data_IF_279328561177
#
_entry.id   IF_279328561177
#
_cell.length_a   1.000
_cell.length_b   1.000
_cell.length_c   1.000
_cell.angle_alpha   90.00
_cell.angle_beta   90.00
_cell.angle_gamma   90.00
#
_symmetry.space_group_name_H-M   'P 1'
#
loop_
_entity.id
_entity.type
_entity.pdbx_description
1 polymer ?
#
# COMPACT_ATOMS: atom_id res chain seq x y z
N UNK A 1 0.99 -10.05 3.02
CA UNK A 1 1.10 -11.59 2.30
C UNK A 1 2.46 -11.90 2.64
N UNK A 2 3.40 -11.87 1.86
CA UNK A 2 5.35 -11.76 2.39
C UNK A 2 4.92 -12.24 3.43
N UNK A 3 4.82 -11.86 4.39
CA UNK A 3 5.33 -11.97 5.98
C UNK A 3 4.60 -12.66 6.44
N UNK A 4 3.42 -13.47 6.13
CA UNK A 4 2.48 -14.71 6.66
C UNK A 4 2.92 -15.86 5.52
N UNK A 5 3.68 -15.95 4.35
CA UNK A 5 3.80 -16.57 4.25
C UNK A 5 5.53 -17.41 4.71
N UNK A 6 6.30 -16.56 4.78
CA UNK A 6 7.86 -16.51 5.84
C UNK A 6 7.67 -16.89 7.10
N UNK A 7 6.46 -16.47 7.89
CA UNK A 7 6.07 -17.21 9.13
C UNK A 7 5.29 -18.22 9.26
N UNK A 8 4.46 -18.87 8.04
CA UNK A 8 4.25 -19.92 7.99
C UNK A 8 5.43 -21.17 7.19
N UNK A 9 6.34 -20.68 7.42
CA UNK A 9 7.49 -21.41 6.39
C UNK A 9 7.25 -21.99 4.87
N UNK A 10 6.55 -21.15 4.29
CA UNK A 10 5.90 -21.11 3.16
C UNK A 10 6.50 -20.61 1.64
N UNK A 11 6.41 -21.22 0.49
CA UNK A 11 7.52 -20.02 -0.20
C UNK A 11 6.56 -18.94 -0.84
N UNK A 12 7.27 -18.09 -1.36
CA UNK A 12 6.64 -16.63 -1.31
C UNK A 12 7.56 -15.95 -2.49
N UNK A 13 7.95 -15.74 -3.60
CA UNK A 13 8.69 -15.49 -4.90
C UNK A 13 8.50 -13.98 -5.04
N UNK A 14 8.88 -12.80 -5.13
CA UNK A 14 8.31 -11.67 -5.86
C UNK A 14 9.32 -12.60 -7.39
N UNK A 15 8.40 -11.97 -8.62
CA UNK A 15 8.33 -12.40 -9.94
C UNK A 15 8.78 -10.87 -10.68
N UNK A 16 8.14 -10.18 -10.16
CA UNK A 16 8.27 -8.70 -10.93
C UNK A 16 7.68 -7.63 -10.19
N UNK A 17 8.60 -6.67 -10.61
CA UNK A 17 8.02 -5.42 -9.51
C UNK A 17 8.27 -4.06 -10.28
N UNK A 18 7.04 -2.97 -9.96
CA UNK A 18 6.68 -2.62 -11.33
C UNK A 18 6.47 -0.91 -10.25
N UNK A 19 6.73 0.28 -10.80
CA UNK A 19 6.37 1.51 -10.06
C UNK A 19 5.22 2.04 -10.90
N UNK A 20 4.40 2.61 -10.10
CA UNK A 20 2.77 2.85 -11.30
C UNK A 20 2.67 4.16 -10.16
N UNK A 21 2.26 5.10 -11.02
CA UNK A 21 1.40 6.46 -10.67
C UNK A 21 0.02 5.58 -10.03
N UNK A 22 -0.16 6.26 -8.82
CA UNK A 22 -1.25 6.30 -7.90
C UNK A 22 -1.72 7.22 -8.04
N UNK A 23 -1.23 8.85 -7.78
CA UNK A 23 -2.11 9.88 -8.18
C UNK A 23 -0.99 10.63 -8.61
N UNK A 24 -1.62 11.65 -9.72
CA UNK A 24 -1.37 13.01 -10.30
C UNK A 24 -1.67 14.32 -9.63
N UNK A 25 -0.77 14.94 -9.01
CA UNK A 25 -1.58 16.07 -8.53
C UNK A 25 -2.09 17.16 -9.56
N UNK A 26 -3.04 18.00 -8.62
CA UNK A 26 -4.11 19.16 -9.47
C UNK A 26 -3.20 20.29 -9.73
N UNK A 27 -2.86 20.45 -11.00
CA UNK A 27 -1.86 22.02 -11.09
C UNK A 27 0.14 21.07 -11.80
N UNK A 28 -0.24 20.20 -11.66
CA UNK A 28 1.02 18.75 -12.53
C UNK A 28 0.93 19.49 -13.71
N UNK A 29 2.51 19.69 -14.37
CA UNK A 29 2.54 19.91 -15.85
C UNK A 29 2.85 19.26 -16.36
N UNK A 30 2.16 17.82 -17.26
CA UNK A 30 2.55 16.40 -17.35
C UNK A 30 1.08 16.00 -17.98
N UNK A 31 1.32 15.10 -19.22
CA UNK A 31 0.22 13.75 -19.61
C UNK A 31 0.35 12.33 -18.81
N UNK A 32 1.22 12.31 -18.15
CA UNK A 32 1.12 11.10 -17.30
C UNK A 32 -0.46 10.80 -16.42
N UNK A 33 -0.58 9.87 -16.19
CA UNK A 33 -1.81 8.94 -15.81
C UNK A 33 -1.74 8.41 -14.75
N UNK A 34 -2.77 8.27 -13.88
CA UNK A 34 -3.09 7.40 -12.43
C UNK A 34 -2.94 5.89 -13.20
N UNK A 35 -2.15 5.23 -12.84
CA UNK A 35 -2.04 3.64 -13.14
C UNK A 35 -0.84 3.15 -14.33
N UNK A 36 -0.40 4.13 -15.03
CA UNK A 36 0.93 4.23 -15.89
C UNK A 36 1.63 3.30 -14.96
N UNK A 37 2.64 2.70 -15.86
CA UNK A 37 3.92 1.97 -15.51
C UNK A 37 4.96 2.97 -15.42
N UNK A 38 6.23 3.69 -15.15
CA UNK A 38 7.46 4.04 -15.67
C UNK A 38 7.79 2.92 -16.12
N UNK A 39 8.78 3.13 -16.95
CA UNK A 39 9.62 2.46 -17.84
C UNK A 39 11.04 3.09 -17.71
N UNK A 40 10.94 4.54 -18.27
CA UNK A 40 12.18 4.92 -18.18
C UNK A 40 12.08 6.45 -18.36
N UNK A 41 13.13 7.35 -17.92
CA UNK A 41 12.76 9.10 -17.85
C UNK A 41 14.47 9.27 -18.82
N UNK A 42 14.15 10.09 -20.23
CA UNK A 42 15.39 10.63 -20.81
C UNK A 42 16.26 9.25 -21.20
N UNK A 43 15.76 8.38 -21.77
CA UNK A 43 16.39 6.86 -21.71
C UNK A 43 16.88 6.34 -20.46
N UNK A 44 16.93 6.81 -19.34
CA UNK A 44 17.43 6.09 -18.04
C UNK A 44 16.61 5.37 -17.54
N UNK A 45 16.69 3.73 -16.98
CA UNK A 45 15.66 2.85 -16.86
C UNK A 45 15.08 3.41 -14.95
N UNK A 46 13.67 3.26 -15.03
CA UNK A 46 13.35 3.70 -13.71
C UNK A 46 13.05 2.37 -12.66
N UNK A 47 13.49 1.44 -11.89
CA UNK A 47 13.34 0.42 -11.34
C UNK A 47 12.62 0.80 -10.38
N UNK A 48 12.64 1.86 -9.52
CA UNK A 48 11.88 1.87 -8.27
C UNK A 48 12.28 3.58 -8.03
N UNK A 49 11.45 4.37 -6.86
CA UNK A 49 11.35 5.43 -6.63
C UNK A 49 12.60 6.27 -6.58
N UNK A 50 13.76 5.67 -5.65
CA UNK A 50 14.94 6.37 -5.59
C UNK A 50 15.62 6.58 -7.11
N UNK A 51 15.69 5.35 -7.71
CA UNK A 51 16.07 5.68 -9.58
C UNK A 51 15.46 7.04 -10.12
N UNK A 52 14.19 7.18 -9.92
CA UNK A 52 13.43 8.18 -10.68
C UNK A 52 13.66 9.59 -9.92
N UNK A 53 14.13 9.63 -8.33
CA UNK A 53 14.48 10.59 -7.29
C UNK A 53 16.11 11.13 -7.74
N UNK A 54 16.54 10.11 -8.40
CA UNK A 54 17.84 10.54 -8.63
C UNK A 54 17.76 11.31 -10.24
N UNK A 55 17.18 10.73 -11.23
CA UNK A 55 17.08 11.28 -12.54
C UNK A 55 16.48 12.68 -12.09
N UNK A 56 15.69 13.04 -11.55
CA UNK A 56 14.50 14.28 -11.40
C UNK A 56 15.34 14.99 -10.85
N UNK A 57 16.48 14.64 -9.92
CA UNK A 57 17.53 15.75 -9.18
C UNK A 57 18.68 16.62 -10.14
N UNK A 58 19.24 15.37 -10.96
CA UNK A 58 20.13 16.16 -11.88
C UNK A 58 19.64 16.85 -13.10
N UNK A 59 18.56 17.55 -12.54
CA UNK A 59 17.73 18.07 -13.81
C UNK A 59 17.16 19.46 -13.01
N UNK A 60 16.91 20.77 -14.21
CA UNK A 60 16.16 21.84 -13.18
C UNK A 60 15.18 22.03 -13.24
N UNK A 61 14.72 23.24 -12.46
CA UNK A 61 13.19 23.38 -12.57
C UNK A 61 12.83 24.23 -13.62
N UNK A 62 11.94 23.53 -14.43
CA UNK A 62 11.61 24.13 -15.88
C UNK A 62 11.53 23.30 -17.11
N UNK A 63 12.56 21.90 -16.97
CA UNK A 63 12.88 21.64 -17.44
C UNK A 63 11.93 20.12 -17.77
N UNK A 64 11.53 19.76 -18.87
CA UNK A 64 10.48 18.67 -19.44
C UNK A 64 11.37 17.43 -19.73
N UNK A 65 10.81 16.45 -19.13
CA UNK A 65 11.28 15.15 -18.88
C UNK A 65 10.62 14.42 -19.93
N UNK A 66 11.21 13.55 -20.63
CA UNK A 66 10.26 12.31 -21.44
C UNK A 66 10.47 11.13 -21.47
N UNK A 67 9.18 10.89 -20.70
CA UNK A 67 9.12 9.57 -20.11
C UNK A 67 8.59 8.66 -21.05
N UNK A 68 9.00 7.00 -20.88
CA UNK A 68 8.45 6.01 -21.92
C UNK A 68 7.43 5.00 -20.60
N UNK A 69 6.31 5.29 -20.18
CA UNK A 69 5.11 4.63 -19.84
C UNK A 69 4.69 2.92 -20.27
N UNK A 70 4.12 2.45 -19.77
CA UNK A 70 3.06 1.21 -20.12
C UNK A 70 1.68 1.50 -19.39
N UNK A 71 0.82 1.85 -20.47
CA UNK A 71 -0.43 2.21 -20.54
C UNK A 71 -1.28 1.77 -21.06
N UNK A 72 -2.16 0.75 -20.30
CA UNK A 72 -2.72 -0.22 -21.02
C UNK A 72 -2.40 -1.19 -21.56
N UNK A 73 -1.39 -1.67 -20.79
CA UNK A 73 -0.37 -2.56 -21.61
C UNK A 73 0.45 -2.58 -23.26
N UNK A 74 0.30 -0.38 -23.49
CA UNK A 74 1.00 -0.51 -24.50
C UNK A 74 2.03 0.42 -24.09
N UNK A 75 2.91 0.41 -24.71
CA UNK A 75 4.20 1.70 -24.54
C UNK A 75 3.74 2.90 -24.68
N UNK A 76 3.54 4.20 -24.48
CA UNK A 76 3.57 5.24 -25.44
C UNK A 76 4.74 6.09 -24.29
N UNK A 77 5.06 7.04 -25.03
CA UNK A 77 5.58 8.59 -24.75
C UNK A 77 4.56 9.58 -23.93
N UNK A 78 5.39 10.02 -22.83
CA UNK A 78 4.86 10.69 -21.85
C UNK A 78 5.74 12.28 -21.40
N UNK A 79 4.84 13.01 -21.08
CA UNK A 79 5.95 14.17 -20.68
C UNK A 79 5.38 14.49 -19.32
N UNK A 80 6.81 15.00 -18.45
CA UNK A 80 6.57 15.83 -17.24
C UNK A 80 7.40 16.57 -16.83
N UNK A 81 7.10 17.92 -16.22
CA UNK A 81 7.61 19.55 -16.31
C UNK A 81 8.07 19.32 -14.82
N UNK A 82 9.43 19.52 -14.51
CA UNK A 82 10.02 19.74 -12.85
C UNK A 82 9.41 20.76 -12.57
N UNK A 83 8.67 20.67 -11.17
CA UNK A 83 8.09 22.14 -10.80
C UNK A 83 9.05 21.90 -9.03
N UNK A 84 8.31 23.20 -8.58
CA UNK A 84 9.08 23.57 -7.48
C UNK A 84 9.94 24.09 -7.18
N UNK A 85 11.00 23.94 -6.66
CA UNK A 85 12.27 24.64 -6.10
C UNK A 85 13.63 24.27 -6.37
N UNK A 86 14.85 24.51 -6.47
CA UNK A 86 15.84 23.72 -6.62
C UNK A 86 16.43 22.84 -5.46
N UNK A 87 15.82 23.07 -4.30
CA UNK A 87 15.83 22.39 -3.36
C UNK A 87 15.08 21.23 -3.41
N UNK A 88 13.86 21.55 -3.70
CA UNK A 88 12.75 20.68 -3.86
C UNK A 88 12.03 20.50 -5.06
N UNK A 89 12.77 19.72 -6.17
CA UNK A 89 11.93 19.13 -7.15
C UNK A 89 10.64 18.38 -7.10
N UNK A 90 9.79 18.53 -7.76
CA UNK A 90 8.63 17.47 -7.91
C UNK A 90 8.82 17.67 -9.46
N UNK A 91 7.38 16.55 -9.51
CA UNK A 91 6.87 16.62 -10.92
C UNK A 91 5.33 15.96 -11.48
N UNK A 92 4.73 16.29 -9.47
CA UNK A 92 3.74 16.38 -9.44
C UNK A 92 2.79 14.70 -9.25
N UNK A 93 3.40 13.62 -9.15
CA UNK A 93 2.95 12.20 -8.89
C UNK A 93 3.20 11.88 -8.17
N UNK A 94 2.51 10.57 -7.06
CA UNK A 94 2.52 9.98 -6.57
C UNK A 94 2.78 8.46 -7.04
N UNK A 95 3.48 8.02 -6.22
CA UNK A 95 4.07 6.45 -6.76
C UNK A 95 3.66 5.43 -6.10
N UNK A 96 3.35 4.76 -6.26
CA UNK A 96 2.99 2.64 -5.62
C UNK A 96 4.25 1.91 -6.20
N UNK A 97 4.49 1.12 -5.57
CA UNK A 97 5.11 -0.38 -6.18
C UNK A 97 4.10 -1.13 -6.40
N UNK A 98 4.02 -2.45 -7.71
CA UNK A 98 3.07 -3.12 -7.75
C UNK A 98 3.95 -4.21 -7.87
N UNK A 99 3.94 -5.25 -7.04
CA UNK A 99 4.71 -6.64 -7.03
C UNK A 99 4.04 -7.53 -7.83
N UNK A 100 4.42 -8.12 -8.32
CA UNK A 100 3.73 -9.83 -8.92
C UNK A 100 4.61 -10.47 -8.41
N UNK A 101 3.69 -11.47 -7.78
CA UNK A 101 4.69 -12.86 -7.09
C UNK A 101 3.70 -14.26 -7.26
N UNK A 102 4.46 -14.95 -6.94
CA UNK A 102 3.94 -16.87 -7.14
C UNK A 102 4.33 -17.17 -6.13
N UNK A 103 3.25 -17.80 -5.07
CA UNK A 103 3.38 -19.10 -4.06
C UNK A 103 3.09 -19.80 -4.00
N UNK A 104 3.55 -21.30 -2.76
CA UNK A 104 3.06 -22.13 -2.87
C UNK A 104 2.69 -22.30 -1.25
N UNK A 105 1.37 -22.54 -0.97
CA UNK A 105 0.13 -22.90 -1.73
C UNK A 105 -0.20 -21.65 -2.43
N UNK A 106 -0.93 -21.82 -3.72
CA UNK A 106 -1.23 -20.52 -4.51
C UNK A 106 -2.42 -19.84 -3.78
N UNK A 107 -2.06 -18.32 -3.53
CA UNK A 107 -3.70 -17.33 -2.71
C UNK A 107 -4.06 -16.88 -4.11
N UNK A 108 -5.42 -16.95 -3.81
CA UNK A 108 -6.12 -15.75 -4.37
C UNK A 108 -6.75 -14.88 -3.46
N UNK A 109 -6.58 -13.65 -3.61
CA UNK A 109 -7.38 -12.04 -3.35
C UNK A 109 -8.50 -11.84 -3.68
N UNK A 110 -9.44 -11.96 -3.35
CA UNK A 110 -10.75 -11.24 -3.84
C UNK A 110 -11.43 -9.82 -3.21
N UNK A 111 -11.12 -8.69 -3.59
CA UNK A 111 -11.27 -7.54 -2.71
C UNK A 111 -12.72 -6.56 -3.42
N UNK A 112 -13.49 -5.95 -2.73
CA UNK A 112 -14.44 -5.24 -2.87
C UNK A 112 -13.86 -3.73 -3.45
N UNK A 113 -14.01 -2.73 -4.39
CA UNK A 113 -13.20 -1.72 -4.60
C UNK A 113 -13.49 -0.85 -3.73
N UNK A 114 -14.32 -0.75 -2.88
CA UNK A 114 -14.55 -0.65 -1.78
C UNK A 114 -13.50 -0.40 -0.73
N UNK A 115 -12.49 -1.57 -0.30
CA UNK A 115 -12.16 -2.29 0.63
C UNK A 115 -10.64 -2.03 0.19
N UNK A 116 -10.10 -0.50 0.23
CA UNK A 116 -8.95 -0.14 0.11
C UNK A 116 -8.35 0.43 1.27
N UNK A 117 -6.62 0.43 1.15
CA UNK A 117 -5.82 0.93 2.35
C UNK A 117 -5.43 -0.23 3.33
N UNK A 118 -3.67 0.90 3.51
CA UNK A 118 -3.27 -0.09 4.34
C UNK A 118 -3.49 -0.41 5.92
N UNK A 119 -4.60 0.00 6.36
CA UNK A 119 -5.14 -0.06 7.70
C UNK A 119 -5.62 -1.82 7.69
N UNK A 120 -5.87 -2.22 6.56
CA UNK A 120 -6.51 -3.63 6.72
C UNK A 120 -5.30 -4.35 6.63
N UNK A 121 -4.02 -3.98 6.43
CA UNK A 121 -3.09 -5.32 5.68
C UNK A 121 -2.67 -6.14 7.17
N UNK A 122 -2.81 -5.67 8.32
CA UNK A 122 -2.22 -6.70 9.36
C UNK A 122 -3.84 -7.51 9.71
N UNK A 123 -4.44 -7.53 9.72
CA UNK A 123 -6.09 -8.66 9.61
C UNK A 123 -5.55 -9.31 8.11
N UNK A 124 -5.58 -8.80 7.38
CA UNK A 124 -5.17 -9.58 6.21
C UNK A 124 -3.67 -10.80 6.21
N UNK A 125 -3.14 -10.23 6.55
CA UNK A 125 -1.65 -11.14 6.81
C UNK A 125 -1.70 -12.03 7.79
N UNK A 126 -2.52 -11.76 9.04
CA UNK A 126 -2.85 -12.72 9.63
C UNK A 126 -4.21 -13.69 9.61
N UNK A 127 -5.07 -13.57 8.68
CA UNK A 127 -6.01 -14.36 8.00
C UNK A 127 -5.50 -15.15 7.00
N UNK A 128 -4.71 -14.46 6.43
CA UNK A 128 -3.25 -15.51 5.42
C UNK A 128 -2.41 -15.97 6.00
N UNK A 129 -2.20 -16.12 7.41
CA UNK A 129 -1.18 -16.81 7.84
C UNK A 129 -1.82 -17.89 8.40
N UNK A 130 -2.85 -17.93 9.08
CA UNK A 130 -4.10 -18.93 10.08
C UNK A 130 -4.41 -20.10 8.30
N UNK A 131 -4.81 -19.28 7.33
CA UNK A 131 -4.65 -20.53 5.95
C UNK A 131 -3.58 -21.02 5.79
N UNK A 132 -2.12 -20.70 6.30
CA UNK A 132 -1.60 -20.99 6.07
C UNK A 132 -0.81 -22.24 6.69
N UNK A 133 -1.05 -22.87 8.51
CA UNK A 133 -0.98 -23.14 8.87
C UNK A 133 -2.00 -24.32 9.77
N UNK A 134 -1.72 -25.58 10.52
CA UNK A 134 -2.86 -26.14 10.67
C UNK A 134 -3.73 -26.22 11.81
N UNK A 135 -3.13 -25.18 12.60
CA UNK A 135 -3.63 -24.71 13.52
C UNK A 135 -4.57 -23.41 13.29
N UNK A 136 -5.45 -23.37 14.08
CA UNK A 136 -6.68 -22.33 14.18
C UNK A 136 -6.29 -21.01 15.23
N UNK A 137 -5.90 -20.11 14.12
CA UNK A 137 -5.46 -18.68 15.74
C UNK A 137 -6.63 -18.13 15.96
N UNK A 138 -7.64 -18.55 15.50
CA UNK A 138 -8.72 -17.76 16.04
C UNK A 138 -9.37 -18.74 17.45
N UNK A 139 -9.45 -20.07 17.36
CA UNK A 139 -10.10 -20.46 18.35
C UNK A 139 -11.17 -20.61 18.50
N UNK A 140 -12.11 -20.52 16.97
CA UNK A 140 -13.77 -20.15 17.04
C UNK A 140 -13.93 -18.89 17.47
N UNK A 141 -13.46 -18.03 18.02
CA UNK A 141 -13.69 -16.78 18.60
C UNK A 141 -13.59 -15.63 16.86
N UNK A 142 -14.80 -14.96 16.92
CA UNK A 142 -15.06 -13.77 16.34
C UNK A 142 -13.99 -12.56 16.34
N UNK A 143 -13.00 -12.56 15.35
CA UNK A 143 -11.96 -11.25 15.61
C UNK A 143 -12.04 -10.16 14.36
N UNK A 144 -12.29 -9.07 14.68
CA UNK A 144 -12.16 -8.28 14.21
C UNK A 144 -11.11 -6.99 14.21
N UNK A 145 -11.10 -6.00 13.63
CA UNK A 145 -9.79 -5.31 13.55
C UNK A 145 -9.09 -4.56 12.79
N UNK A 146 -7.97 -3.64 13.15
CA UNK A 146 -7.58 -2.84 12.43
C UNK A 146 -5.97 -2.54 12.38
N UNK A 147 -5.00 -2.05 11.40
CA UNK A 147 -3.39 -1.82 11.57
C UNK A 147 -3.16 -1.96 10.38
N UNK A 148 -1.80 -1.18 10.13
CA UNK A 148 -0.83 -1.26 9.16
C UNK A 148 0.04 -2.40 9.84
N UNK A 149 0.95 -3.15 8.39
CA UNK A 149 1.78 -3.91 8.45
C UNK A 149 2.77 -3.81 8.06
N UNK A 150 4.36 -3.62 8.07
CA UNK A 150 5.00 -3.28 7.95
C UNK A 150 5.97 -4.97 7.28
N UNK A 151 7.09 -4.72 6.54
CA UNK A 151 7.43 -5.88 6.26
C UNK A 151 8.39 -6.88 7.03
N UNK A 152 9.21 -6.04 7.90
CA UNK A 152 9.30 -6.33 9.27
C UNK A 152 8.72 -6.95 10.49
N UNK A 153 7.67 -6.83 10.20
CA UNK A 153 6.31 -7.27 10.72
C UNK A 153 5.44 -6.40 12.07
N UNK A 154 6.32 -5.08 11.86
CA UNK A 154 5.66 -3.65 12.34
C UNK A 154 4.32 -3.42 12.30
N UNK A 155 3.60 -2.95 13.36
CA UNK A 155 2.13 -2.49 13.75
C UNK A 155 2.62 -1.28 13.54
N UNK A 156 1.69 -0.53 12.42
CA UNK A 156 1.04 0.79 12.84
C UNK A 156 0.21 1.45 12.97
N UNK A 157 0.10 2.92 13.01
CA UNK A 157 -0.82 3.14 13.59
C UNK A 157 -2.08 3.48 12.01
N UNK A 158 -3.44 3.80 12.08
CA UNK A 158 -4.00 4.14 11.60
C UNK A 158 -4.67 5.18 11.96
N UNK A 159 -5.83 6.10 11.00
CA UNK A 159 -6.66 6.88 11.21
C UNK A 159 -8.16 6.15 11.20
N UNK A 160 -9.05 7.15 12.23
CA UNK A 160 -10.50 7.15 12.37
C UNK A 160 -10.86 5.56 12.89
N UNK A 161 -10.09 5.21 13.90
CA UNK A 161 -10.14 3.79 14.85
C UNK A 161 -12.00 3.94 15.90
N UNK A 162 -12.20 4.77 15.71
CA UNK A 162 -13.71 5.21 16.56
C UNK A 162 -14.35 4.72 15.54
N UNK A 163 -14.29 5.20 14.15
CA UNK A 163 -15.46 4.49 13.17
C UNK A 163 -15.30 3.55 12.77
N UNK A 164 -14.27 2.78 12.81
CA UNK A 164 -14.23 1.52 12.43
C UNK A 164 -14.72 0.43 13.75
N UNK A 165 -14.01 0.75 14.93
CA UNK A 165 -14.78 0.16 15.82
C UNK A 165 -16.12 0.39 16.16
N UNK A 166 -16.74 1.83 15.55
CA UNK A 166 -18.54 1.63 15.75
C UNK A 166 -18.89 0.54 14.84
N UNK A 167 -18.03 0.88 13.33
CA UNK A 167 -18.51 -0.64 12.37
C UNK A 167 -18.72 -1.86 12.79
N UNK A 168 -17.64 -2.06 13.54
CA UNK A 168 -17.32 -3.26 14.10
C UNK A 168 -18.49 -4.07 15.04
N UNK A 169 -18.84 -2.95 16.05
CA UNK A 169 -20.05 -3.23 17.38
C UNK A 169 -20.60 -4.28 16.49
N UNK A 170 -21.51 -3.81 15.43
CA UNK A 170 -23.22 -4.48 14.70
C UNK A 170 -22.47 -5.73 14.67
N UNK A 171 -21.55 -6.20 13.97
CA UNK A 171 -21.08 -7.36 14.04
C UNK A 171 -20.84 -8.21 15.12
N UNK A 172 -21.22 -7.99 16.53
CA UNK A 172 -20.92 -8.39 17.67
C UNK A 172 -19.98 -9.28 17.56
N UNK A 173 -18.20 -8.64 17.76
CA UNK A 173 -16.78 -9.22 17.45
C UNK A 173 -16.72 -10.04 19.50
N UNK A 174 -15.91 -11.46 18.97
CA UNK A 174 -15.25 -11.57 20.61
C UNK A 174 -13.85 -10.53 21.06
N UNK A 175 -13.50 -10.13 19.41
CA UNK A 175 -12.26 -8.97 19.62
C UNK A 175 -12.32 -8.14 18.89
N UNK A 176 -11.69 -7.08 19.22
CA UNK A 176 -11.50 -5.84 18.29
C UNK A 176 -9.68 -5.74 18.74
N UNK A 177 -8.85 -6.20 17.26
CA UNK A 177 -7.83 -5.76 17.45
C UNK A 177 -7.81 -4.30 17.06
N UNK A 178 -6.45 -3.73 17.61
CA UNK A 178 -6.27 -2.28 17.43
C UNK A 178 -4.50 -1.89 17.61
N UNK A 179 -4.22 -1.05 16.62
CA UNK A 179 -2.33 -0.37 17.24
C UNK A 179 -2.07 -0.07 18.54
N UNK A 180 -1.14 -0.57 19.11
CA UNK A 180 -1.41 -0.01 20.52
C UNK A 180 -0.95 1.39 19.95
N UNK A 181 -0.78 2.46 21.81
CA UNK A 181 -0.57 3.76 22.07
C UNK A 181 -1.73 4.21 21.62
N UNK A 182 -1.97 5.30 20.93
CA UNK A 182 -3.10 6.72 20.66
C UNK A 182 -4.12 6.12 20.13
N UNK A 183 -4.14 4.91 18.88
CA UNK A 183 -5.48 4.11 18.86
C UNK A 183 -5.71 3.33 19.47
N UNK A 184 -5.13 2.78 20.50
CA UNK A 184 -5.76 1.75 21.29
C UNK A 184 -6.16 2.53 22.52
N UNK A 185 -6.03 3.78 22.87
CA UNK A 185 -6.52 4.62 23.86
C UNK A 185 -8.00 5.06 23.29
N UNK A 186 -7.95 5.92 22.21
CA UNK A 186 -8.90 6.12 21.38
C UNK A 186 -10.17 5.42 21.26
N UNK A 187 -9.41 3.62 21.21
CA UNK A 187 -10.88 2.54 20.90
C UNK A 187 -11.41 2.81 22.26
N UNK A 188 -10.49 2.79 23.46
CA UNK A 188 -11.02 2.56 24.83
C UNK A 188 -11.87 3.61 25.18
N UNK A 189 -11.67 4.60 25.03
CA UNK A 189 -12.42 5.97 24.82
C UNK A 189 -13.47 6.13 24.43
N UNK A 190 -13.89 5.48 23.24
CA UNK A 190 -15.28 4.90 22.36
C UNK A 190 -15.54 3.92 22.75
N UNK A 191 -14.82 3.03 23.22
CA UNK A 191 -15.79 1.47 23.53
C UNK A 191 -16.67 2.03 25.09
N UNK A 192 -16.36 2.87 25.91
CA UNK A 192 -16.77 3.54 27.11
C UNK A 192 -17.89 3.93 27.05
N UNK A 193 -17.84 5.59 25.99
CA UNK A 193 -18.58 6.01 25.64
C UNK A 193 -20.12 5.35 24.93
N UNK A 194 -19.81 4.22 24.19
CA UNK A 194 -21.15 3.72 23.80
C UNK A 194 -21.47 2.59 24.72
N UNK A 195 -20.82 2.18 26.00
CA UNK A 195 -21.25 1.02 26.54
C UNK A 195 -21.38 -0.04 26.28
N UNK A 196 -20.07 -0.55 25.53
CA UNK A 196 -19.68 -1.97 24.70
C UNK A 196 -18.48 -2.04 25.61
#
# INVERSE_FOLDING_TARGET
IQLAYQKAGKEFHITDQKTRIAYVAQGAITDLQVGDTILSIDGEDVSNFDSLTSIVNTKNVGDVLSLQVLRNEEQVSATATIQGTEENKIIGITLMQKYEYETNPEITLSFLASESGPSGGLLLSLAIYDKLIDEDLTKGYKIVGTGTIGADGSVGAIGGVTYKLRGAVNSKPDFFIVPAGQNYEDAMAFKEEIGY
#
